data_IF_021361144651
#
_entry.id   IF_021361144651
#
_cell.length_a   1.000
_cell.length_b   1.000
_cell.length_c   1.000
_cell.angle_alpha   90.00
_cell.angle_beta   90.00
_cell.angle_gamma   90.00
#
_symmetry.space_group_name_H-M   'P 1'
#
loop_
_entity.id
_entity.type
_entity.pdbx_description
1 polymer ?
#
# COMPACT_ATOMS: atom_id res chain seq x y z
N UNK A 1 -1.44 -9.38 2.27
CA UNK A 1 -0.49 -8.45 1.81
C UNK A 1 0.60 -8.56 1.56
N UNK A 2 1.67 -8.56 0.46
CA UNK A 2 3.36 -8.49 0.60
C UNK A 2 3.65 -7.79 -0.77
N UNK A 3 5.13 -7.72 -0.26
CA UNK A 3 5.49 -6.79 -1.33
C UNK A 3 6.58 -7.54 -1.83
N UNK A 4 7.09 -7.44 -3.11
CA UNK A 4 8.56 -8.47 -3.56
C UNK A 4 9.18 -7.75 -2.92
N UNK A 5 10.69 -8.49 -2.58
CA UNK A 5 11.96 -7.82 -2.38
C UNK A 5 12.51 -7.05 -2.89
N UNK A 6 12.50 -6.58 -4.14
CA UNK A 6 13.06 -5.17 -5.09
C UNK A 6 11.91 -4.26 -4.70
N UNK A 7 10.91 -4.38 -4.08
CA UNK A 7 9.53 -3.66 -3.57
C UNK A 7 8.87 -2.90 -5.29
N UNK A 8 8.82 -3.74 -6.19
CA UNK A 8 8.08 -3.85 -7.42
C UNK A 8 7.03 -3.90 -7.60
N UNK A 9 6.48 -4.81 -6.57
CA UNK A 9 5.37 -5.81 -7.12
C UNK A 9 4.70 -5.63 -5.64
N UNK A 10 3.27 -5.53 -5.57
CA UNK A 10 2.14 -5.86 -4.49
C UNK A 10 1.61 -7.13 -5.07
N UNK A 11 1.86 -7.91 -3.92
CA UNK A 11 1.52 -9.74 -4.02
C UNK A 11 0.25 -10.02 -3.22
N UNK A 12 -0.71 -10.12 -3.40
CA UNK A 12 -2.13 -10.74 -2.74
C UNK A 12 -2.22 -11.84 -2.46
N UNK A 13 -2.70 -12.20 -1.21
CA UNK A 13 -2.99 -14.17 -1.22
C UNK A 13 -4.07 -14.13 -0.14
N UNK A 14 -4.95 -15.00 -0.47
CA UNK A 14 -5.81 -15.45 -0.20
C UNK A 14 -5.35 -16.83 1.08
N UNK A 15 -5.58 -16.66 1.90
CA UNK A 15 -5.88 -17.39 3.03
C UNK A 15 -6.96 -19.01 2.29
N UNK A 16 -6.06 -19.76 2.85
CA UNK A 16 -6.83 -21.29 2.20
C UNK A 16 -7.31 -21.59 3.55
N UNK A 17 -8.48 -21.95 4.21
CA UNK A 17 -8.34 -22.67 5.80
C UNK A 17 -8.12 -24.02 5.47
N UNK A 18 -7.73 -24.26 6.37
CA UNK A 18 -7.03 -25.56 6.19
C UNK A 18 -8.00 -26.41 6.94
N UNK A 19 -8.98 -27.20 6.50
CA UNK A 19 -10.30 -28.20 7.35
C UNK A 19 -9.20 -29.63 7.45
N UNK A 20 -8.40 -29.35 8.45
CA UNK A 20 -8.09 -30.09 9.36
C UNK A 20 -8.85 -30.51 10.50
N UNK A 21 -8.95 -31.81 10.25
CA UNK A 21 -9.95 -32.72 11.88
C UNK A 21 -8.97 -33.52 11.97
N UNK A 22 -7.87 -32.97 13.16
CA UNK A 22 -7.02 -34.45 14.14
C UNK A 22 -8.54 -35.57 14.40
N UNK A 23 -8.30 -36.54 13.98
CA UNK A 23 -9.33 -37.29 14.72
C UNK A 23 -9.22 -38.00 15.86
N UNK A 24 -9.92 -37.32 17.04
CA UNK A 24 -8.99 -37.67 18.35
C UNK A 24 -8.59 -38.99 18.16
N UNK A 25 -7.29 -39.81 18.49
CA UNK A 25 -7.08 -41.31 19.13
C UNK A 25 -6.04 -40.97 19.46
N UNK A 26 -6.41 -41.29 20.93
CA UNK A 26 -5.34 -41.70 21.99
C UNK A 26 -4.05 -40.06 22.08
N UNK A 27 -4.22 -39.74 23.21
CA UNK A 27 -3.44 -38.56 23.75
C UNK A 27 -2.41 -38.57 23.93
N UNK A 28 -1.29 -39.82 23.58
CA UNK A 28 -0.17 -40.03 23.76
C UNK A 28 1.17 -40.20 22.74
N UNK A 29 0.41 -39.81 21.78
CA UNK A 29 1.43 -39.62 20.00
C UNK A 29 1.30 -38.28 20.03
N UNK A 30 2.39 -37.74 20.40
CA UNK A 30 2.60 -35.98 19.60
C UNK A 30 2.54 -36.48 18.07
N UNK A 31 1.35 -36.27 17.39
CA UNK A 31 1.06 -36.78 16.56
C UNK A 31 1.77 -34.82 15.47
N UNK A 32 3.24 -35.31 15.22
CA UNK A 32 3.78 -34.39 14.15
C UNK A 32 2.64 -33.31 13.02
N UNK A 33 2.55 -32.20 13.21
CA UNK A 33 2.07 -31.64 12.42
C UNK A 33 2.45 -31.78 10.81
N UNK A 34 1.34 -32.51 9.85
CA UNK A 34 1.50 -33.13 8.50
C UNK A 34 2.96 -32.07 7.96
N UNK A 35 3.91 -32.52 7.20
CA UNK A 35 4.93 -31.67 6.97
C UNK A 35 4.02 -30.70 6.17
N UNK A 36 3.03 -31.19 5.46
CA UNK A 36 2.09 -30.27 4.12
C UNK A 36 2.22 -28.68 5.13
N UNK A 37 1.37 -29.07 6.56
CA UNK A 37 0.80 -28.14 7.20
C UNK A 37 1.63 -26.62 7.78
N UNK A 38 3.01 -27.03 7.88
CA UNK A 38 4.14 -26.29 7.67
C UNK A 38 4.35 -25.15 6.66
N UNK A 39 3.96 -25.83 5.38
CA UNK A 39 4.35 -25.04 4.17
C UNK A 39 3.50 -23.77 4.24
N UNK A 40 4.13 -22.35 4.12
CA UNK A 40 3.35 -20.82 3.54
C UNK A 40 2.08 -21.57 2.34
N UNK A 41 2.35 -22.03 1.20
CA UNK A 41 1.19 -22.57 0.23
C UNK A 41 0.43 -23.08 0.62
N UNK A 42 0.26 -23.95 2.01
CA UNK A 42 -0.44 -24.82 2.54
C UNK A 42 -1.41 -23.97 3.28
N UNK A 43 -1.69 -22.65 3.59
CA UNK A 43 -2.49 -21.76 3.94
C UNK A 43 -2.95 -20.34 3.53
N UNK A 44 -1.92 -20.05 2.37
CA UNK A 44 -2.25 -18.88 1.26
C UNK A 44 -1.77 -19.53 -0.12
N UNK A 45 -3.16 -19.22 -0.68
CA UNK A 45 -2.93 -19.04 -2.25
C UNK A 45 -2.46 -17.82 -2.73
N UNK A 46 -1.17 -17.51 -3.60
CA UNK A 46 -1.03 -16.25 -4.70
C UNK A 46 -2.67 -15.81 -5.33
N UNK A 47 -3.23 -14.56 -5.09
CA UNK A 47 -4.21 -14.15 -6.21
C UNK A 47 -4.14 -13.59 -7.26
N UNK A 48 -2.78 -12.78 -6.77
CA UNK A 48 -2.43 -12.08 -7.81
C UNK A 48 -1.59 -11.31 -7.36
N UNK A 49 -0.42 -10.83 -8.85
CA UNK A 49 1.11 -10.09 -8.68
C UNK A 49 1.21 -8.86 -9.44
N UNK A 50 0.92 -7.73 -8.83
CA UNK A 50 0.79 -6.28 -9.49
C UNK A 50 2.01 -5.47 -9.42
N UNK A 51 2.70 -4.86 -10.39
CA UNK A 51 3.86 -4.10 -10.62
C UNK A 51 3.16 -2.97 -10.29
N UNK A 52 3.09 -2.11 -9.46
CA UNK A 52 2.95 -1.10 -8.26
C UNK A 52 3.66 -0.18 -8.47
N UNK A 53 5.58 -0.27 -8.79
CA UNK A 53 6.22 0.79 -9.20
C UNK A 53 7.06 0.85 -10.11
N UNK A 54 7.10 1.56 -10.60
CA UNK A 54 8.16 2.25 -12.05
C UNK A 54 9.26 2.76 -11.97
N UNK A 55 10.44 2.42 -12.42
CA UNK A 55 11.42 2.97 -13.01
C UNK A 55 11.81 3.17 -11.63
N UNK A 56 12.40 4.42 -11.42
CA UNK A 56 13.35 3.99 -10.32
C UNK A 56 12.47 4.36 -8.95
N UNK A 57 11.25 4.61 -8.99
CA UNK A 57 10.04 4.33 -8.07
C UNK A 57 10.27 3.02 -6.94
N UNK A 58 10.22 3.27 -5.64
CA UNK A 58 9.56 1.95 -4.58
C UNK A 58 8.62 1.96 -4.10
N UNK A 59 8.29 0.84 -3.78
CA UNK A 59 6.80 0.49 -2.83
C UNK A 59 6.85 0.91 -1.42
N UNK A 60 6.55 2.40 -1.33
CA UNK A 60 6.62 2.59 0.25
C UNK A 60 6.31 0.85 1.05
N UNK A 61 6.88 0.36 1.84
CA UNK A 61 6.23 -1.26 2.26
C UNK A 61 5.60 -1.12 3.36
N UNK A 62 5.55 0.62 4.01
CA UNK A 62 5.22 0.59 5.59
C UNK A 62 3.81 1.63 5.56
N UNK A 63 3.41 1.81 4.12
CA UNK A 63 2.54 2.68 3.58
C UNK A 63 1.29 1.57 3.15
N UNK A 64 0.25 1.35 3.97
CA UNK A 64 -0.77 0.99 2.85
C UNK A 64 -2.64 1.08 4.08
N UNK A 65 -3.61 1.52 2.86
CA UNK A 65 -5.31 2.00 3.88
C UNK A 65 -5.96 1.06 3.08
N UNK A 66 -7.07 0.88 3.88
CA UNK A 66 -8.10 0.59 3.28
C UNK A 66 -8.86 1.31 3.54
N UNK A 67 -9.75 1.31 2.66
CA UNK A 67 -11.06 1.97 2.36
C UNK A 67 -12.27 0.97 3.31
N UNK A 68 -13.33 1.46 3.95
CA UNK A 68 -14.19 1.01 4.62
C UNK A 68 -15.18 -0.41 4.10
N UNK A 69 -15.28 0.04 2.60
CA UNK A 69 -16.02 -1.23 2.11
C UNK A 69 -14.91 -2.34 1.90
N UNK A 70 -13.54 -2.36 2.42
CA UNK A 70 -12.81 -3.11 2.30
C UNK A 70 -12.46 -3.49 0.65
N UNK A 71 -13.19 -2.47 -0.75
CA UNK A 71 -13.28 -3.25 -1.62
C UNK A 71 -11.63 -2.59 -2.44
N UNK A 72 -10.97 -1.48 -1.95
CA UNK A 72 -9.74 -0.77 -2.37
C UNK A 72 -8.71 -0.37 -1.63
N UNK A 73 -7.69 -1.09 -1.68
CA UNK A 73 -6.16 -0.40 -1.05
C UNK A 73 -5.47 0.78 -1.87
N UNK A 74 -5.23 1.62 -0.97
CA UNK A 74 -4.26 2.58 -1.37
C UNK A 74 -3.18 2.28 -0.92
N UNK A 75 -1.73 2.43 -1.62
CA UNK A 75 -0.79 1.94 -1.66
C UNK A 75 0.46 3.36 -2.31
N UNK A 76 1.60 3.15 -1.84
CA UNK A 76 1.76 4.37 -2.15
C UNK A 76 3.28 3.91 -2.72
N UNK A 77 4.18 4.79 -4.12
CA UNK A 77 5.12 4.48 -4.48
C UNK A 77 5.76 5.66 -4.66
N UNK A 78 7.33 5.51 -4.36
CA UNK A 78 8.38 7.22 -4.51
C UNK A 78 9.56 7.15 -5.00
N UNK A 79 10.33 7.90 -5.94
CA UNK A 79 11.48 7.92 -5.75
C UNK A 79 12.10 8.27 -4.02
N UNK A 80 13.49 7.74 -3.90
CA UNK A 80 14.09 7.97 -3.12
C UNK A 80 14.27 9.79 -2.87
N UNK A 81 14.18 10.32 -1.66
CA UNK A 81 14.66 11.50 -1.59
C UNK A 81 15.76 12.49 -1.49
N UNK A 82 15.28 13.45 -2.05
CA UNK A 82 16.79 14.11 -2.87
C UNK A 82 17.44 14.75 -1.83
N UNK A 83 18.33 15.19 -0.51
CA UNK A 83 18.50 16.00 0.47
C UNK A 83 18.99 17.97 -0.72
N UNK A 84 19.54 17.56 -1.58
CA UNK A 84 19.71 18.65 -2.37
C UNK A 84 19.19 19.51 -3.33
N UNK A 85 17.64 19.33 -2.80
CA UNK A 85 16.31 19.69 -3.87
C UNK A 85 16.44 20.83 -4.31
N UNK A 86 16.64 21.16 -5.78
CA UNK A 86 16.58 22.88 -6.23
C UNK A 86 15.35 23.19 -5.54
N UNK A 87 15.82 24.40 -5.42
CA UNK A 87 14.78 25.97 -4.90
C UNK A 87 13.61 26.13 -5.95
N UNK A 88 12.53 26.00 -5.82
CA UNK A 88 11.20 25.91 -6.27
C UNK A 88 10.11 26.94 -5.82
N UNK A 89 9.59 27.68 -6.83
CA UNK A 89 8.48 28.84 -6.08
C UNK A 89 7.28 27.65 -4.61
N UNK A 90 7.48 28.30 -4.05
CA UNK A 90 6.65 27.60 -2.53
C UNK A 90 7.19 26.56 -2.15
N UNK A 91 8.33 26.02 -2.54
CA UNK A 91 8.80 25.11 -1.95
C UNK A 91 9.76 26.04 -0.40
N UNK A 92 9.29 24.90 0.53
CA UNK A 92 10.28 25.08 1.91
C UNK A 92 11.55 25.14 1.77
N UNK A 93 12.99 25.60 1.36
CA UNK A 93 14.12 25.78 1.44
C UNK A 93 14.63 24.34 3.04
N UNK A 94 15.72 23.65 2.60
CA UNK A 94 15.79 22.66 3.50
C UNK A 94 15.31 21.41 3.38
N UNK A 95 13.79 21.07 3.18
CA UNK A 95 13.36 19.90 3.26
C UNK A 95 13.44 18.85 1.84
N UNK A 96 13.57 17.58 1.79
CA UNK A 96 14.03 16.91 0.86
C UNK A 96 12.94 16.48 -0.44
N UNK A 97 13.05 16.42 -1.38
CA UNK A 97 12.09 16.19 -2.57
C UNK A 97 12.14 14.63 -2.95
N UNK A 98 11.30 14.14 -2.96
CA UNK A 98 10.50 12.92 -3.76
C UNK A 98 10.49 13.45 -5.35
N UNK A 99 11.12 13.52 -6.33
CA UNK A 99 10.77 13.59 -7.90
C UNK A 99 9.16 13.48 -8.17
N UNK A 100 8.83 11.80 -7.49
CA UNK A 100 7.62 11.55 -7.98
C UNK A 100 7.31 10.60 -7.10
N UNK A 101 5.92 10.71 -6.28
CA UNK A 101 5.14 9.76 -5.70
C UNK A 101 4.00 9.87 -6.13
N UNK A 102 3.34 8.72 -6.09
CA UNK A 102 1.93 7.50 -6.50
C UNK A 102 1.49 7.40 -5.52
N UNK A 103 0.24 7.81 -5.08
CA UNK A 103 -0.77 7.10 -4.61
C UNK A 103 -1.63 6.13 -6.02
N UNK A 104 -1.65 4.88 -5.78
CA UNK A 104 -2.50 4.08 -6.17
C UNK A 104 -3.83 3.24 -6.10
N UNK A 105 -5.03 3.79 -6.10
CA UNK A 105 -5.87 2.81 -5.63
C UNK A 105 -5.93 1.90 -6.00
N UNK A 106 -6.07 0.51 -5.28
CA UNK A 106 -6.19 -0.90 -6.26
C UNK A 106 -7.30 -1.55 -5.87
N UNK A 107 -7.77 -2.15 -6.63
CA UNK A 107 -8.86 -3.11 -6.27
C UNK A 107 -8.76 -4.50 -5.47
N UNK A 108 -9.17 -4.47 -4.52
CA UNK A 108 -8.66 -5.52 -3.41
C UNK A 108 -8.81 -7.08 -4.25
N UNK A 109 -9.75 -6.94 -5.19
CA UNK A 109 -10.30 -8.35 -5.09
C UNK A 109 -9.99 -8.84 -6.86
N UNK A 110 -9.30 -8.42 -7.57
CA UNK A 110 -8.48 -8.55 -8.83
C UNK A 110 -7.22 -7.94 -8.30
N UNK A 111 -7.00 -7.00 -8.16
CA UNK A 111 -5.32 -6.20 -8.15
C UNK A 111 -5.68 -4.91 -9.70
N UNK A 112 -6.84 -5.10 -10.09
CA UNK A 112 -6.95 -4.27 -10.74
C UNK A 112 -6.13 -2.63 -10.03
N UNK A 113 -5.49 -1.41 -10.67
CA UNK A 113 -4.74 -0.24 -10.25
C UNK A 113 -6.81 0.67 -11.05
N UNK A 114 -7.33 1.24 -10.17
CA UNK A 114 -8.99 1.67 -10.48
C UNK A 114 -8.03 3.47 -10.70
N UNK A 115 -6.87 3.92 -9.82
CA UNK A 115 -6.98 5.31 -9.88
C UNK A 115 -5.58 5.61 -9.61
N UNK A 116 -4.68 6.78 -10.28
CA UNK A 116 -3.60 7.45 -9.05
C UNK A 116 -3.44 8.85 -9.06
N UNK A 117 -3.00 9.25 -7.94
CA UNK A 117 -2.44 10.60 -7.79
C UNK A 117 -1.17 10.59 -8.21
N UNK A 118 -0.72 11.79 -8.24
CA UNK A 118 0.64 11.79 -8.57
C UNK A 118 1.21 13.37 -8.33
N UNK A 119 2.13 13.07 -7.16
CA UNK A 119 2.88 14.53 -7.11
C UNK A 119 4.21 14.44 -7.16
N UNK A 120 4.59 15.94 -7.31
CA UNK A 120 6.24 15.91 -8.54
C UNK A 120 6.58 16.65 -7.66
N UNK A 121 8.01 16.54 -7.07
CA UNK A 121 9.38 17.48 -6.47
C UNK A 121 8.43 18.16 -5.45
N UNK A 122 8.12 17.11 -4.18
CA UNK A 122 7.51 16.97 -3.23
C UNK A 122 7.76 16.13 -2.02
N UNK A 123 7.56 16.33 -0.65
CA UNK A 123 7.92 15.20 0.38
C UNK A 123 6.54 15.18 1.04
N UNK A 124 6.20 14.33 1.08
CA UNK A 124 5.08 13.31 1.57
C UNK A 124 5.47 12.27 2.92
N UNK A 125 5.20 12.54 4.30
CA UNK A 125 5.99 11.44 4.77
C UNK A 125 5.09 10.29 4.84
N UNK A 126 5.27 9.74 3.66
CA UNK A 126 4.57 7.88 3.79
C UNK A 126 4.37 7.01 4.64
N UNK A 127 6.36 7.11 5.36
CA UNK A 127 6.27 6.09 6.25
C UNK A 127 5.48 5.52 7.33
N UNK A 128 4.52 4.75 7.90
CA UNK A 128 3.95 4.78 8.99
C UNK A 128 2.38 5.33 8.98
N UNK A 129 2.29 5.92 7.27
CA UNK A 129 1.26 6.45 7.05
C UNK A 129 1.28 8.30 7.92
N UNK A 130 2.26 8.53 8.11
CA UNK A 130 2.01 9.90 9.14
C UNK A 130 1.81 10.84 8.34
N UNK A 131 2.05 10.77 7.13
CA UNK A 131 1.58 12.17 6.29
C UNK A 131 0.29 11.81 5.60
N UNK A 132 -0.08 11.09 5.85
CA UNK A 132 -1.54 10.60 4.61
C UNK A 132 -2.92 9.62 5.93
N UNK A 133 -4.15 10.29 5.90
CA UNK A 133 -4.82 9.88 6.70
C UNK A 133 -5.96 10.05 5.92
N UNK A 134 -6.98 8.79 6.32
CA UNK A 134 -8.10 8.57 5.92
C UNK A 134 -9.63 8.69 6.92
N UNK A 135 -9.89 9.22 6.47
CA UNK A 135 -11.48 9.31 7.83
C UNK A 135 -12.82 9.16 6.66
N UNK A 136 -13.82 8.70 6.53
CA UNK A 136 -14.27 7.47 6.07
C UNK A 136 -14.09 7.40 4.58
N UNK A 137 -14.55 8.43 3.55
CA UNK A 137 -14.43 8.49 2.01
C UNK A 137 -13.20 9.38 1.65
N UNK A 138 -13.13 10.52 2.75
CA UNK A 138 -11.83 11.18 2.64
C UNK A 138 -10.41 11.00 2.81
N UNK A 139 -9.36 11.56 2.13
CA UNK A 139 -8.05 10.92 2.35
C UNK A 139 -7.19 12.17 2.17
N UNK A 140 -7.01 12.46 3.81
CA UNK A 140 -5.82 13.69 4.05
C UNK A 140 -4.51 13.66 3.40
N UNK A 141 -4.17 14.45 2.81
CA UNK A 141 -2.39 14.21 2.27
C UNK A 141 -1.71 15.56 2.35
N UNK A 142 -0.72 15.38 3.57
CA UNK A 142 0.40 16.53 3.72
C UNK A 142 1.49 16.34 3.12
N UNK A 143 0.92 17.84 2.25
CA UNK A 143 2.54 17.83 1.43
C UNK A 143 3.42 18.83 2.34
N UNK A 144 4.39 18.07 3.35
CA UNK A 144 5.39 19.12 3.72
C UNK A 144 6.37 19.98 3.31
N UNK A 145 6.57 19.99 1.85
CA UNK A 145 7.42 20.75 1.03
C UNK A 145 7.01 22.00 0.83
N UNK A 146 5.56 21.91 0.49
CA UNK A 146 4.61 23.45 0.53
C UNK A 146 3.47 23.60 1.12
N UNK A 147 3.52 22.85 2.10
CA UNK A 147 2.79 23.24 3.76
C UNK A 147 1.36 22.95 3.25
N UNK A 148 0.94 21.77 2.12
CA UNK A 148 -0.16 22.13 1.96
C UNK A 148 -0.97 20.98 2.02
N UNK A 149 -2.17 20.80 2.39
CA UNK A 149 -2.96 19.88 2.72
C UNK A 149 -3.82 19.30 1.83
N UNK A 150 -3.82 18.17 1.01
CA UNK A 150 -4.51 17.66 -0.33
C UNK A 150 -5.83 16.98 0.25
N UNK A 151 -6.86 17.41 0.33
CA UNK A 151 -8.17 16.61 0.54
C UNK A 151 -8.85 15.87 -0.44
N UNK A 152 -8.60 14.57 -0.57
CA UNK A 152 -9.21 13.95 -2.22
C UNK A 152 -10.47 13.01 -1.12
N UNK A 153 -11.54 12.61 -1.62
CA UNK A 153 -12.22 12.10 -1.59
C UNK A 153 -12.29 10.51 -2.47
N UNK A 154 -12.77 9.53 -2.47
CA UNK A 154 -12.47 8.28 -2.77
C UNK A 154 -13.72 7.55 -2.91
N UNK A 155 -13.88 7.69 -4.52
CA UNK A 155 -15.85 7.38 -4.59
C UNK A 155 -15.80 5.99 -4.94
N UNK A 156 -16.82 5.23 -4.64
CA UNK A 156 -17.31 3.97 -4.92
C UNK A 156 -16.93 3.18 -6.25
N UNK A 157 -16.94 4.28 -7.03
CA UNK A 157 -16.58 3.79 -8.30
C UNK A 157 -15.43 3.63 -8.92
N UNK A 158 -14.09 3.79 -7.46
CA UNK A 158 -12.92 3.55 -7.46
C UNK A 158 -12.19 4.53 -8.18
N UNK A 159 -12.19 6.23 -7.47
CA UNK A 159 -11.45 7.17 -8.23
C UNK A 159 -10.79 8.02 -7.47
N UNK A 160 -9.97 8.87 -7.38
CA UNK A 160 -10.03 10.17 -6.09
C UNK A 160 -10.72 11.29 -7.08
N UNK A 161 -11.32 11.62 -6.19
CA UNK A 161 -11.81 13.22 -6.19
C UNK A 161 -11.23 14.49 -5.55
N UNK A 162 -10.48 15.51 -6.14
CA UNK A 162 -10.49 16.35 -5.53
C UNK A 162 -11.44 17.60 -4.77
N UNK A 163 -11.62 17.60 -3.63
CA UNK A 163 -12.46 18.24 -3.03
C UNK A 163 -11.87 19.82 -2.73
N UNK A 164 -12.45 20.60 -3.32
CA UNK A 164 -12.36 21.79 -3.91
C UNK A 164 -13.02 22.49 -2.40
N UNK A 165 -11.80 23.72 -2.10
CA UNK A 165 -12.07 23.90 -0.75
C UNK A 165 -12.66 25.20 -1.29
#
# INVERSE_FOLDING_TARGET
ICFSRNYQNLIVYRHICLTYCSKGVNCDIQEEFPIKGKKFESHFSQLYSLSLASGNEIICKDFCLATDCNCYGIFATATAPESDAPSRPGAIPGIPSMKKITLSLVRLADGTIMDERKFHDDFIHLAHNVGIFMYDDFLSILSVRYQTIHILQVRRAGMFVDVRT
#
